data_IF_754383878764
#
_entry.id   IF_754383878764
#
_cell.length_a   1.000
_cell.length_b   1.000
_cell.length_c   1.000
_cell.angle_alpha   90.00
_cell.angle_beta   90.00
_cell.angle_gamma   90.00
#
_symmetry.space_group_name_H-M   'P 1'
#
loop_
_entity.id
_entity.type
_entity.pdbx_description
1 polymer ?
#
# COMPACT_ATOMS: atom_id res chain seq x y z
N UNK A 1 30.73 -3.53 -57.03
CA UNK A 1 29.85 -4.31 -55.71
C UNK A 1 29.70 -3.34 -54.65
N UNK A 2 28.93 -2.25 -54.68
CA UNK A 2 28.99 -1.41 -53.70
C UNK A 2 28.52 -1.25 -52.47
N UNK A 3 29.29 -0.83 -51.41
CA UNK A 3 28.97 -0.29 -50.07
C UNK A 3 28.19 0.23 -49.50
N UNK A 4 27.23 0.38 -49.61
CA UNK A 4 25.88 1.44 -49.54
C UNK A 4 25.91 2.05 -47.59
N UNK A 5 26.80 3.25 -46.99
CA UNK A 5 26.51 3.78 -45.80
C UNK A 5 25.84 4.86 -45.95
N UNK A 6 24.49 4.10 -45.13
CA UNK A 6 23.03 5.24 -44.60
C UNK A 6 24.06 6.13 -44.01
N UNK A 7 23.56 7.30 -44.46
CA UNK A 7 23.45 8.59 -43.69
C UNK A 7 22.44 8.48 -42.42
N UNK A 8 22.49 8.86 -41.33
CA UNK A 8 21.55 9.14 -40.37
C UNK A 8 20.78 10.43 -40.68
N UNK A 9 19.77 11.03 -40.87
CA UNK A 9 18.99 11.82 -41.38
C UNK A 9 18.39 12.10 -39.61
N UNK A 10 19.11 12.76 -38.63
CA UNK A 10 18.91 13.51 -37.28
C UNK A 10 20.07 14.35 -37.47
N UNK A 11 19.40 15.90 -37.12
CA UNK A 11 20.40 16.64 -37.20
C UNK A 11 19.96 17.38 -35.63
N UNK A 12 20.95 17.21 -34.48
CA UNK A 12 20.26 17.42 -33.51
C UNK A 12 20.45 19.07 -33.26
N UNK A 13 20.65 20.08 -34.50
CA UNK A 13 20.60 21.34 -34.10
C UNK A 13 19.47 22.16 -34.89
N UNK A 14 18.53 21.14 -34.87
CA UNK A 14 17.10 21.49 -35.90
C UNK A 14 16.21 22.02 -34.93
N UNK A 15 16.13 22.16 -33.43
CA UNK A 15 15.28 22.42 -32.60
C UNK A 15 15.93 23.48 -31.39
N UNK A 16 16.27 25.09 -32.23
CA UNK A 16 16.16 25.97 -32.45
C UNK A 16 15.42 26.98 -32.19
N UNK A 17 14.95 27.21 -30.80
CA UNK A 17 14.02 27.86 -30.27
C UNK A 17 12.12 27.32 -30.74
N UNK A 18 11.60 27.89 -29.55
CA UNK A 18 10.12 27.73 -29.48
C UNK A 18 9.32 26.39 -29.43
N UNK A 19 9.89 25.41 -28.18
CA UNK A 19 9.19 24.59 -28.27
C UNK A 19 8.02 24.92 -26.23
N UNK A 20 8.57 26.46 -25.87
CA UNK A 20 7.87 26.79 -24.69
C UNK A 20 6.23 26.91 -25.40
N UNK A 21 6.48 27.41 -26.61
CA UNK A 21 4.84 27.72 -27.30
C UNK A 21 3.73 26.62 -27.22
N UNK A 22 3.88 25.94 -26.76
CA UNK A 22 3.22 24.89 -27.24
C UNK A 22 2.63 23.83 -25.92
N UNK A 23 3.03 24.48 -24.92
CA UNK A 23 1.82 24.07 -24.08
C UNK A 23 0.76 24.80 -23.42
N UNK A 24 -0.32 24.42 -23.28
CA UNK A 24 -1.45 25.44 -23.28
C UNK A 24 -1.22 25.89 -21.95
N UNK A 25 -1.74 27.79 -22.02
CA UNK A 25 -1.79 28.70 -21.31
C UNK A 25 -2.88 28.49 -20.14
N UNK A 26 -2.31 28.51 -18.43
CA UNK A 26 -2.87 28.14 -17.52
C UNK A 26 -3.86 29.13 -17.35
N UNK A 27 -4.79 28.77 -17.02
CA UNK A 27 -6.19 29.95 -17.09
C UNK A 27 -5.93 31.00 -15.99
N UNK A 28 -6.28 32.12 -15.83
CA UNK A 28 -6.45 33.19 -15.22
C UNK A 28 -6.67 33.15 -13.82
N UNK A 29 -5.67 33.62 -12.72
CA UNK A 29 -5.74 33.80 -11.19
C UNK A 29 -7.27 34.28 -10.83
N UNK A 30 -8.41 33.99 -10.42
CA UNK A 30 -9.05 34.88 -9.49
C UNK A 30 -8.55 36.16 -8.93
N UNK A 31 -8.74 37.50 -9.10
CA UNK A 31 -8.35 38.55 -8.48
C UNK A 31 -9.88 38.21 -7.11
N UNK A 32 -8.52 38.71 -6.25
CA UNK A 32 -9.01 39.20 -4.69
C UNK A 32 -9.56 40.20 -5.39
N UNK A 33 -11.46 40.20 -5.06
CA UNK A 33 -12.28 41.66 -4.89
C UNK A 33 -12.01 42.42 -3.79
N UNK A 34 -11.25 43.48 -4.12
CA UNK A 34 -10.84 44.61 -3.10
C UNK A 34 -12.12 45.12 -2.65
N UNK A 35 -12.64 45.14 -1.47
CA UNK A 35 -13.75 45.89 -1.08
C UNK A 35 -13.24 47.77 -0.97
N UNK A 36 -14.41 48.25 -1.39
CA UNK A 36 -13.90 49.66 -1.43
C UNK A 36 -14.61 50.35 -0.18
N UNK A 37 -12.97 50.86 -0.47
CA UNK A 37 -12.43 52.10 0.77
C UNK A 37 -13.22 53.08 0.51
N UNK A 38 -14.66 53.31 1.50
CA UNK A 38 -14.70 54.60 2.56
C UNK A 38 -14.04 55.19 3.00
N UNK A 39 -13.72 56.93 3.09
CA UNK A 39 -12.78 57.61 3.98
C UNK A 39 -13.83 58.46 4.69
N UNK A 40 -13.70 59.38 5.57
CA UNK A 40 -13.19 58.80 7.05
C UNK A 40 -13.73 59.26 8.31
N UNK A 41 -13.38 58.99 9.18
CA UNK A 41 -13.23 58.75 10.95
C UNK A 41 -13.99 59.54 11.69
N UNK A 42 -13.95 59.77 13.07
CA UNK A 42 -12.80 59.25 14.13
C UNK A 42 -13.79 58.78 15.07
N UNK A 43 -13.16 58.42 16.39
CA UNK A 43 -13.66 57.88 17.62
C UNK A 43 -13.88 56.50 18.37
N UNK A 44 -12.93 56.72 19.43
CA UNK A 44 -12.97 55.60 20.35
C UNK A 44 -14.30 54.93 21.20
N UNK A 45 -14.37 54.33 22.30
CA UNK A 45 -13.11 52.82 22.13
C UNK A 45 -14.25 51.28 22.72
N UNK A 46 -13.50 50.30 23.44
CA UNK A 46 -14.22 49.31 23.90
C UNK A 46 -14.93 48.41 23.36
N UNK A 47 -14.96 47.17 23.92
CA UNK A 47 -15.45 45.86 24.36
C UNK A 47 -15.04 44.95 23.79
N UNK A 48 -14.13 43.90 24.99
CA UNK A 48 -13.59 42.55 24.83
C UNK A 48 -14.98 41.47 24.31
N UNK A 49 -14.77 40.62 23.78
CA UNK A 49 -15.50 39.47 23.18
C UNK A 49 -14.96 38.82 23.29
N UNK A 50 -15.23 37.31 23.67
CA UNK A 50 -14.62 36.19 23.67
C UNK A 50 -15.36 35.06 22.52
N UNK A 51 -14.39 33.97 22.33
CA UNK A 51 -15.47 32.80 21.50
C UNK A 51 -15.00 33.21 20.17
N UNK A 52 -15.07 32.37 18.54
CA UNK A 52 -14.75 30.72 19.01
C UNK A 52 -13.69 30.37 17.93
N UNK A 53 -13.15 29.11 17.92
CA UNK A 53 -12.44 29.03 16.72
C UNK A 53 -13.19 28.04 15.59
N UNK A 54 -14.03 28.41 14.85
CA UNK A 54 -14.66 27.54 14.00
C UNK A 54 -13.95 26.64 13.25
N UNK A 55 -14.02 25.47 13.92
CA UNK A 55 -13.85 23.93 13.51
C UNK A 55 -14.38 23.88 12.84
N UNK A 56 -14.72 24.42 11.46
CA UNK A 56 -15.16 23.68 10.14
C UNK A 56 -14.24 22.46 9.51
N UNK A 57 -14.68 21.46 10.71
CA UNK A 57 -14.05 19.92 9.98
C UNK A 57 -15.16 19.97 9.55
N UNK A 58 -14.82 19.94 8.20
CA UNK A 58 -15.44 19.64 6.36
C UNK A 58 -15.04 18.03 6.64
N UNK A 59 -16.10 17.51 6.82
CA UNK A 59 -15.78 15.21 6.95
C UNK A 59 -16.13 15.59 5.44
N UNK A 60 -14.43 15.29 5.12
CA UNK A 60 -14.10 14.63 3.77
C UNK A 60 -14.35 13.33 3.58
N UNK A 61 -15.20 12.62 3.91
CA UNK A 61 -15.67 11.14 3.35
C UNK A 61 -14.07 10.37 3.31
N UNK A 62 -13.33 9.97 4.32
CA UNK A 62 -11.92 9.78 4.05
C UNK A 62 -11.77 8.92 2.87
N UNK A 63 -11.65 9.12 1.95
CA UNK A 63 -11.32 7.76 0.97
C UNK A 63 -10.37 6.67 1.72
N UNK A 64 -10.94 6.43 2.24
CA UNK A 64 -10.22 5.21 3.18
C UNK A 64 -9.32 4.20 2.44
N UNK A 65 -7.97 4.40 2.96
CA UNK A 65 -6.31 3.90 2.64
C UNK A 65 -7.46 2.33 1.58
N UNK A 66 -7.13 1.90 0.74
CA UNK A 66 -7.34 -0.02 0.43
C UNK A 66 -6.80 -0.52 1.89
N UNK A 67 -7.41 -1.44 2.18
CA UNK A 67 -6.85 -2.76 3.16
C UNK A 67 -5.56 -2.82 3.21
N UNK A 68 -4.49 -3.38 3.49
CA UNK A 68 -3.39 -3.42 3.44
C UNK A 68 -2.21 -4.73 4.28
N UNK A 69 -2.28 -5.63 3.37
CA UNK A 69 -1.20 -6.99 4.14
C UNK A 69 0.21 -6.45 4.23
N UNK A 70 0.42 -6.69 5.66
CA UNK A 70 2.06 -6.55 5.81
C UNK A 70 2.90 -8.04 5.42
N UNK A 71 3.45 -8.38 4.96
CA UNK A 71 4.53 -9.55 4.32
C UNK A 71 6.16 -9.56 4.16
N UNK A 72 6.64 -10.74 4.83
CA UNK A 72 7.96 -10.78 4.34
C UNK A 72 8.42 -10.11 2.77
N UNK A 73 9.00 -10.04 2.50
CA UNK A 73 9.66 -9.19 1.36
C UNK A 73 9.60 -10.01 0.26
N UNK A 74 10.68 -11.06 0.71
CA UNK A 74 10.53 -12.71 -0.09
C UNK A 74 9.54 -12.71 -0.63
N UNK A 75 7.98 -12.77 0.07
CA UNK A 75 7.07 -13.59 -0.38
C UNK A 75 6.09 -12.43 -1.73
N UNK A 76 6.31 -11.09 -1.12
CA UNK A 76 6.17 -10.31 -2.00
C UNK A 76 6.80 -10.40 -3.25
N UNK A 77 8.14 -10.23 -3.68
CA UNK A 77 8.58 -10.17 -4.70
C UNK A 77 8.40 -11.31 -5.78
N UNK A 78 7.99 -12.83 -5.30
CA UNK A 78 7.93 -13.77 -5.26
C UNK A 78 6.26 -13.43 -6.46
N UNK A 79 5.34 -13.22 -5.28
CA UNK A 79 4.15 -12.48 -5.31
C UNK A 79 3.91 -11.74 -6.62
N UNK A 80 4.63 -10.62 -6.44
CA UNK A 80 5.06 -9.51 -7.67
C UNK A 80 5.24 -10.01 -9.09
N UNK A 81 6.48 -11.34 -8.86
CA UNK A 81 7.23 -11.88 -10.72
C UNK A 81 5.66 -13.03 -10.74
N UNK A 82 5.09 -13.19 -10.37
CA UNK A 82 3.81 -14.37 -10.45
C UNK A 82 3.09 -13.51 -10.91
N UNK A 83 1.94 -12.50 -10.89
CA UNK A 83 1.25 -11.13 -11.60
C UNK A 83 2.11 -10.42 -12.41
N UNK A 84 3.05 -10.07 -12.62
CA UNK A 84 3.56 -9.53 -14.16
C UNK A 84 3.73 -11.08 -15.29
N UNK A 85 4.47 -12.05 -14.53
CA UNK A 85 4.24 -12.90 -15.76
C UNK A 85 2.61 -13.36 -16.23
N UNK A 86 1.61 -13.41 -14.94
CA UNK A 86 0.48 -13.51 -15.73
C UNK A 86 -0.20 -12.26 -16.72
N UNK A 87 0.05 -11.42 -16.28
CA UNK A 87 0.06 -9.82 -17.37
C UNK A 87 0.65 -10.01 -18.59
N UNK A 88 1.44 -10.91 -18.38
CA UNK A 88 2.77 -10.80 -19.67
C UNK A 88 2.08 -11.80 -20.71
N UNK A 89 1.91 -12.87 -20.27
CA UNK A 89 1.18 -13.96 -21.14
C UNK A 89 -0.46 -13.83 -21.23
N UNK A 90 -1.20 -13.26 -20.93
CA UNK A 90 -2.73 -12.98 -20.82
C UNK A 90 -3.42 -11.68 -19.87
N UNK A 91 -3.30 -10.97 -20.66
CA UNK A 91 -3.54 -9.91 -19.84
C UNK A 91 -5.14 -9.73 -19.50
N UNK A 92 -5.89 -10.18 -20.43
CA UNK A 92 -7.30 -10.30 -19.99
C UNK A 92 -7.83 -11.02 -18.78
N UNK A 93 -7.07 -11.97 -18.05
CA UNK A 93 -6.89 -12.74 -17.37
C UNK A 93 -6.00 -13.00 -15.62
N UNK A 94 -5.64 -12.11 -15.77
CA UNK A 94 -4.34 -11.09 -15.31
C UNK A 94 -5.01 -11.12 -13.84
N UNK A 95 -4.92 -11.90 -12.81
CA UNK A 95 -5.43 -11.71 -11.29
C UNK A 95 -4.42 -10.71 -10.75
N UNK A 96 -5.69 -10.15 -9.84
CA UNK A 96 -4.63 -9.00 -8.82
C UNK A 96 -4.23 -9.56 -7.54
N UNK A 97 -3.46 -8.91 -7.27
CA UNK A 97 -3.04 -9.12 -5.54
C UNK A 97 -3.90 -9.84 -4.61
N UNK A 98 -5.45 -9.07 -4.92
CA UNK A 98 -6.28 -9.42 -3.47
C UNK A 98 -6.38 -11.07 -4.13
N UNK A 99 -6.70 -10.97 -5.52
CA UNK A 99 -7.55 -12.47 -6.23
C UNK A 99 -6.63 -13.56 -5.65
N UNK A 100 -5.14 -12.90 -5.68
CA UNK A 100 -4.31 -14.53 -5.12
C UNK A 100 -3.95 -14.60 -3.79
N UNK A 101 -4.25 -13.88 -3.03
CA UNK A 101 -4.30 -13.78 -1.83
C UNK A 101 -5.77 -14.74 -1.49
N UNK A 102 -6.92 -14.66 -2.23
CA UNK A 102 -8.03 -15.45 -1.55
C UNK A 102 -7.63 -17.09 -2.36
N UNK A 103 -7.42 -17.16 -3.82
CA UNK A 103 -7.19 -18.02 -4.04
C UNK A 103 -5.77 -18.86 -3.27
N UNK A 104 -5.00 -18.81 -2.82
CA UNK A 104 -3.70 -18.93 -1.41
C UNK A 104 -4.57 -19.43 -0.09
N UNK A 105 -5.31 -18.58 0.28
CA UNK A 105 -6.35 -19.31 2.13
C UNK A 105 -7.25 -20.08 1.27
N UNK A 106 -7.90 -20.25 0.04
CA UNK A 106 -8.98 -21.24 -0.09
C UNK A 106 -8.04 -22.19 -0.58
N UNK A 107 -7.14 -22.27 -1.14
CA UNK A 107 -6.44 -23.74 -1.63
C UNK A 107 -5.89 -24.51 -0.21
N UNK A 108 -5.65 -23.42 0.80
CA UNK A 108 -4.70 -24.37 1.83
C UNK A 108 -5.52 -23.71 3.17
N UNK A 109 -6.94 -23.75 2.71
CA UNK A 109 -7.56 -23.52 4.48
C UNK A 109 -7.31 -24.51 5.69
N UNK A 110 -7.44 -26.21 5.09
CA UNK A 110 -6.93 -27.05 6.25
C UNK A 110 -5.85 -26.88 6.98
N UNK A 111 -5.25 -26.84 5.98
CA UNK A 111 -3.36 -26.99 6.64
C UNK A 111 -3.04 -25.39 7.28
N UNK A 112 -3.31 -24.53 6.84
CA UNK A 112 -3.01 -23.45 7.53
C UNK A 112 -4.62 -23.18 8.94
N UNK A 113 -5.14 -23.73 8.75
CA UNK A 113 -6.21 -24.12 10.32
C UNK A 113 -4.91 -25.07 11.16
N UNK A 114 -5.08 -26.23 10.89
CA UNK A 114 -3.55 -27.24 11.23
C UNK A 114 -2.82 -26.74 11.74
N UNK A 115 -2.39 -25.56 11.08
CA UNK A 115 -1.02 -25.13 11.56
C UNK A 115 -1.25 -24.56 12.49
N UNK A 116 -1.68 -23.18 12.94
CA UNK A 116 -2.49 -22.89 13.87
C UNK A 116 -2.59 -23.51 14.98
N UNK A 117 -3.78 -24.80 15.12
CA UNK A 117 -4.09 -25.32 15.58
C UNK A 117 -2.56 -26.17 16.47
N UNK A 118 -1.57 -26.68 15.62
CA UNK A 118 -0.45 -27.44 16.31
C UNK A 118 0.54 -26.29 16.62
N UNK A 119 0.24 -25.14 16.29
CA UNK A 119 1.14 -24.33 17.24
C UNK A 119 0.70 -23.73 18.40
N UNK A 120 -0.33 -23.74 18.43
CA UNK A 120 -1.22 -23.55 19.75
C UNK A 120 -0.79 -24.29 21.31
N UNK A 121 -1.18 -25.90 20.56
CA UNK A 121 -0.81 -26.69 20.94
C UNK A 121 0.27 -27.08 22.07
N UNK A 122 1.63 -26.24 21.62
CA UNK A 122 2.82 -26.52 22.20
C UNK A 122 2.40 -25.77 23.57
N UNK A 123 2.16 -26.81 24.77
CA UNK A 123 1.98 -25.93 26.31
C UNK A 123 3.46 -25.24 26.53
N UNK A 124 3.52 -24.14 26.78
CA UNK A 124 4.41 -23.83 27.54
C UNK A 124 4.81 -24.03 28.86
N UNK A 125 6.14 -24.92 28.91
CA UNK A 125 6.29 -25.66 30.08
C UNK A 125 6.19 -24.82 31.24
N UNK A 126 5.49 -25.24 32.08
CA UNK A 126 4.93 -24.94 33.38
C UNK A 126 5.93 -23.75 34.46
N UNK A 127 6.16 -22.87 33.52
CA UNK A 127 7.42 -21.69 33.90
C UNK A 127 6.11 -20.19 34.44
N UNK A 128 5.84 -19.63 35.37
CA UNK A 128 5.52 -18.36 35.57
C UNK A 128 6.67 -17.60 34.61
N UNK A 129 7.75 -17.98 34.39
CA UNK A 129 8.56 -16.93 33.93
C UNK A 129 9.13 -17.40 32.65
N UNK A 130 8.86 -16.83 31.55
CA UNK A 130 9.64 -16.84 30.30
C UNK A 130 11.28 -16.50 30.36
N UNK A 131 12.05 -17.54 30.16
CA UNK A 131 13.46 -16.55 30.24
C UNK A 131 13.94 -16.45 28.51
N UNK A 132 14.37 -15.20 28.60
CA UNK A 132 15.35 -15.16 26.99
C UNK A 132 16.35 -16.25 26.53
N UNK A 133 16.35 -16.79 25.34
CA UNK A 133 16.94 -18.06 25.10
C UNK A 133 17.96 -17.01 24.44
N UNK A 134 19.17 -17.21 25.08
CA UNK A 134 20.30 -16.84 24.37
C UNK A 134 21.07 -16.93 23.47
N UNK A 135 20.45 -18.21 23.00
CA UNK A 135 20.46 -18.65 21.58
C UNK A 135 19.98 -18.32 19.91
N UNK A 136 18.37 -17.25 21.14
CA UNK A 136 17.50 -16.57 19.88
C UNK A 136 18.79 -15.62 18.83
N UNK A 137 18.70 -15.13 17.49
CA UNK A 137 19.95 -14.29 16.99
C UNK A 137 19.20 -13.13 17.65
N UNK A 138 19.82 -12.33 18.47
CA UNK A 138 19.37 -10.70 18.90
C UNK A 138 19.17 -10.12 17.63
N UNK A 139 18.00 -9.64 17.06
CA UNK A 139 17.58 -8.71 16.34
C UNK A 139 18.97 -8.37 15.21
N UNK A 140 19.35 -8.81 14.44
CA UNK A 140 20.25 -8.13 13.47
C UNK A 140 19.28 -6.91 12.87
N UNK A 141 19.84 -5.68 12.84
CA UNK A 141 18.84 -4.16 12.61
C UNK A 141 19.58 -4.46 11.01
N UNK A 142 18.16 -4.42 10.60
CA UNK A 142 17.88 -4.34 9.29
C UNK A 142 18.37 -5.77 7.89
N UNK A 143 16.98 -6.57 8.58
CA UNK A 143 17.21 -8.24 7.93
C UNK A 143 16.10 -7.55 6.17
N UNK A 144 15.03 -7.14 6.33
CA UNK A 144 14.40 -6.23 4.72
C UNK A 144 13.16 -5.58 6.08
N UNK A 145 13.05 -4.67 5.30
CA UNK A 145 11.77 -3.85 5.76
C UNK A 145 10.52 -4.19 5.18
N UNK A 146 9.57 -5.06 5.95
CA UNK A 146 8.32 -5.36 5.75
C UNK A 146 7.48 -5.01 4.19
N UNK A 147 7.23 -5.64 3.36
CA UNK A 147 6.37 -5.41 2.33
C UNK A 147 5.15 -4.94 2.45
N UNK A 148 4.55 -4.05 2.12
CA UNK A 148 2.85 -4.25 1.57
C UNK A 148 2.20 -4.42 0.30
N UNK A 149 1.17 -4.88 0.89
CA UNK A 149 0.07 -5.70 -0.26
C UNK A 149 -1.14 -5.10 0.06
N UNK A 150 -1.01 -4.07 -1.04
CA UNK A 150 -2.50 -3.19 -1.07
C UNK A 150 -3.60 -4.79 -1.54
N UNK A 151 -4.62 -4.97 -0.78
CA UNK A 151 -5.74 -6.10 -1.14
C UNK A 151 -6.61 -5.20 -1.75
N UNK A 152 -6.32 -4.61 -3.44
CA UNK A 152 -7.27 -4.18 -4.05
C UNK A 152 -7.99 -5.16 -4.92
N UNK A 153 -9.06 -5.16 -5.09
CA UNK A 153 -10.46 -5.59 -5.66
C UNK A 153 -10.64 -7.10 -4.64
N UNK A 154 -10.68 -6.98 -3.65
CA UNK A 154 -11.87 -7.61 -2.39
C UNK A 154 -12.60 -7.20 -2.00
N UNK A 155 -13.81 -7.62 -1.81
CA UNK A 155 -14.92 -7.10 -1.14
C UNK A 155 -14.49 -6.46 0.31
N UNK A 156 -15.28 -5.86 0.89
CA UNK A 156 -15.32 -5.38 2.38
C UNK A 156 -15.66 -6.78 3.04
N UNK A 157 -16.47 -7.63 2.39
CA UNK A 157 -17.13 -9.07 2.99
C UNK A 157 -16.11 -9.61 3.56
N UNK A 158 -15.36 -10.19 1.98
CA UNK A 158 -14.31 -11.19 2.24
C UNK A 158 -12.74 -10.71 3.01
N UNK A 159 -13.31 -8.95 2.81
CA UNK A 159 -11.94 -8.54 3.91
C UNK A 159 -12.39 -9.08 5.57
N UNK A 160 -13.62 -8.71 5.86
CA UNK A 160 -14.00 -9.24 7.33
C UNK A 160 -14.00 -10.41 7.56
N UNK A 161 -14.17 -11.73 7.04
CA UNK A 161 -14.27 -13.05 6.60
C UNK A 161 -12.70 -13.09 6.88
N UNK A 162 -11.27 -12.55 6.26
CA UNK A 162 -9.98 -12.67 6.50
C UNK A 162 -9.86 -12.30 7.95
N UNK A 163 -10.17 -11.51 8.52
CA UNK A 163 -10.25 -11.01 10.03
C UNK A 163 -10.66 -12.32 10.82
N UNK A 164 -11.83 -12.52 10.20
CA UNK A 164 -12.83 -13.74 11.38
C UNK A 164 -11.82 -15.14 11.34
N UNK A 165 -11.37 -15.34 10.39
CA UNK A 165 -10.74 -16.93 9.90
C UNK A 165 -9.13 -16.11 10.66
N UNK A 166 -8.83 -15.32 10.73
CA UNK A 166 -7.63 -15.03 11.39
C UNK A 166 -7.40 -14.80 13.06
N UNK A 167 -9.05 -14.89 13.51
CA UNK A 167 -9.01 -15.26 15.16
C UNK A 167 -9.41 -16.25 15.51
N UNK A 168 -10.45 -16.76 14.84
CA UNK A 168 -10.66 -18.09 14.92
C UNK A 168 -9.59 -19.38 14.80
N UNK A 169 -8.60 -19.22 13.75
CA UNK A 169 -7.20 -19.68 13.86
C UNK A 169 -6.39 -19.71 14.89
N UNK A 170 -6.53 -18.29 15.35
CA UNK A 170 -5.53 -17.75 16.64
C UNK A 170 -4.38 -17.34 15.53
N UNK A 171 -4.21 -16.85 14.28
CA UNK A 171 -2.92 -16.13 13.58
C UNK A 171 -3.00 -14.94 14.10
N UNK A 172 -3.98 -14.80 14.75
CA UNK A 172 -3.43 -13.38 15.69
C UNK A 172 -3.30 -11.82 14.72
N UNK A 173 -3.21 -11.93 13.53
CA UNK A 173 -3.59 -10.78 12.30
C UNK A 173 -3.85 -11.28 10.87
N UNK A 174 -4.68 -10.67 9.83
CA UNK A 174 -4.92 -10.88 8.83
C UNK A 174 -3.38 -10.95 8.23
N UNK A 175 -2.13 -10.22 8.47
CA UNK A 175 -0.93 -9.83 7.45
C UNK A 175 -0.45 -11.14 7.83
N UNK A 176 -0.30 -11.66 9.04
CA UNK A 176 -0.02 -13.12 9.23
C UNK A 176 -0.61 -14.47 8.81
N UNK A 177 -1.92 -14.61 8.65
CA UNK A 177 -2.88 -15.50 8.34
C UNK A 177 -2.28 -15.27 6.01
N UNK A 178 -2.48 -14.39 5.54
CA UNK A 178 -2.40 -13.81 4.57
C UNK A 178 -0.60 -14.33 4.42
N UNK A 179 0.44 -14.06 4.74
CA UNK A 179 1.91 -13.86 4.36
C UNK A 179 1.69 -16.00 4.24
N UNK A 180 1.73 -16.66 5.46
CA UNK A 180 1.54 -18.15 5.41
C UNK A 180 0.36 -18.74 4.69
N UNK A 181 -0.47 -17.82 3.78
CA UNK A 181 -1.46 -18.91 2.90
C UNK A 181 -0.18 -18.71 1.51
N UNK A 182 0.45 -17.11 1.52
CA UNK A 182 0.85 -16.92 0.44
C UNK A 182 2.56 -17.60 -0.03
N UNK A 183 2.94 -18.15 1.32
CA UNK A 183 4.25 -19.22 1.62
C UNK A 183 3.71 -20.11 1.29
N UNK A 184 2.95 -20.91 1.54
CA UNK A 184 2.29 -21.87 0.86
C UNK A 184 2.27 -22.34 -0.53
N UNK A 185 1.47 -21.16 -1.09
CA UNK A 185 0.94 -21.26 -2.35
C UNK A 185 2.17 -21.03 -3.75
N UNK A 186 2.78 -20.37 -3.00
CA UNK A 186 4.17 -19.76 -3.63
C UNK A 186 5.29 -20.96 -3.85
N UNK A 187 4.76 -21.64 -2.36
CA UNK A 187 6.19 -22.91 -1.95
C UNK A 187 7.25 -22.25 -1.58
N UNK A 188 7.09 -21.22 -0.70
CA UNK A 188 8.36 -20.26 -0.39
C UNK A 188 8.68 -20.81 1.07
N UNK A 189 9.80 -21.32 1.44
CA UNK A 189 10.38 -22.02 2.49
C UNK A 189 10.45 -21.08 3.71
N UNK A 190 9.95 -21.73 4.97
CA UNK A 190 10.47 -20.64 5.93
C UNK A 190 12.39 -20.54 6.21
N UNK A 191 12.80 -19.37 6.36
CA UNK A 191 14.44 -19.19 6.36
C UNK A 191 14.64 -18.64 7.87
#
# INVERSE_FOLDING_TARGET
>A
MSSTKRRGAFDPNALGGDIDSLLPQSPPRPTPIRPVQASPAPDEPARASVSAPQSASAVRSARSAPPEAVVAPEVYQTLRKLTMRERQEKPDRARSYGQVVLDAVEAHADDLASHWRETAAVPAASRLFRRVDPSQPRRRRHASSPARIPLAGIIPEDIRQLDTLATEWGAGSRSALVEEALRRYLKISHK
#
